data_IF_882427399017
#
_entry.id   IF_882427399017
#
_cell.length_a   1.000
_cell.length_b   1.000
_cell.length_c   1.000
_cell.angle_alpha   90.00
_cell.angle_beta   90.00
_cell.angle_gamma   90.00
#
_symmetry.space_group_name_H-M   'P 1'
#
loop_
_entity.id
_entity.type
_entity.pdbx_description
1 polymer ?
#
# COMPACT_ATOMS: atom_id res chain seq x y z
N UNK A 1 48.14 -14.73 21.67
CA UNK A 1 48.15 -14.80 20.23
C UNK A 1 47.88 -16.43 19.42
N UNK A 2 47.33 -17.17 18.90
CA UNK A 2 45.95 -16.43 18.18
C UNK A 2 45.00 -16.64 18.31
N UNK A 3 43.92 -16.13 18.28
CA UNK A 3 42.25 -16.44 18.11
C UNK A 3 41.87 -16.89 16.51
N UNK A 4 41.56 -18.24 16.11
CA UNK A 4 41.25 -18.59 15.05
C UNK A 4 39.87 -18.04 15.16
N UNK A 5 39.52 -16.89 14.93
CA UNK A 5 37.93 -16.56 14.43
C UNK A 5 37.75 -17.18 12.95
N UNK A 6 36.56 -18.31 13.04
CA UNK A 6 35.86 -18.80 12.25
C UNK A 6 35.17 -18.25 10.89
N UNK A 7 35.56 -18.08 10.10
CA UNK A 7 34.74 -17.62 9.23
C UNK A 7 33.64 -18.11 8.59
N UNK A 8 32.43 -17.38 9.52
CA UNK A 8 30.96 -17.90 9.02
C UNK A 8 30.32 -17.94 7.03
N UNK A 9 30.89 -18.70 6.26
CA UNK A 9 30.65 -19.01 4.88
C UNK A 9 29.11 -18.62 4.77
N UNK A 10 28.17 -17.47 4.68
CA UNK A 10 26.97 -17.42 4.76
C UNK A 10 27.06 -18.20 3.06
N UNK A 11 26.05 -18.89 2.33
CA UNK A 11 25.22 -19.73 1.22
C UNK A 11 24.18 -18.55 0.73
N UNK A 12 24.77 -17.66 -0.14
CA UNK A 12 23.65 -16.75 -0.62
C UNK A 12 22.87 -17.67 -1.64
N UNK A 13 22.08 -18.54 -1.22
CA UNK A 13 21.07 -18.94 -2.08
C UNK A 13 20.23 -17.62 -3.04
N UNK A 14 20.75 -18.37 -4.42
CA UNK A 14 20.17 -17.40 -5.66
C UNK A 14 18.70 -16.63 -5.22
N UNK A 15 18.23 -16.09 -5.16
CA UNK A 15 17.11 -15.65 -5.39
C UNK A 15 16.38 -15.73 -6.53
N UNK A 16 15.67 -17.07 -6.82
CA UNK A 16 15.03 -17.34 -8.06
C UNK A 16 13.68 -16.82 -8.06
N UNK A 17 13.70 -16.30 -9.23
CA UNK A 17 13.04 -14.92 -9.76
C UNK A 17 11.26 -15.74 -9.71
N UNK A 18 10.57 -15.99 -8.66
CA UNK A 18 9.47 -16.57 -8.64
C UNK A 18 8.16 -16.00 -9.88
N UNK A 19 8.39 -17.06 -10.32
CA UNK A 19 7.40 -17.33 -11.71
C UNK A 19 6.05 -16.46 -11.49
N UNK A 20 4.98 -17.07 -10.10
CA UNK A 20 4.03 -16.99 -9.38
C UNK A 20 3.93 -15.82 -9.47
N UNK A 21 4.61 -14.35 -9.45
CA UNK A 21 4.10 -13.13 -9.82
C UNK A 21 2.90 -12.87 -10.89
N UNK A 22 2.14 -13.35 -10.67
CA UNK A 22 1.20 -13.83 -12.10
C UNK A 22 0.79 -12.21 -12.52
N UNK A 23 1.63 -11.53 -12.82
CA UNK A 23 0.79 -10.08 -13.58
C UNK A 23 -0.27 -9.86 -13.87
N UNK A 24 -1.77 -10.10 -13.15
CA UNK A 24 -2.72 -9.87 -13.80
C UNK A 24 -3.11 -9.18 -15.06
N UNK A 25 -3.60 -9.23 -16.09
CA UNK A 25 -3.38 -8.39 -17.11
C UNK A 25 -4.44 -7.24 -16.68
N UNK A 26 -4.32 -6.26 -16.65
CA UNK A 26 -5.10 -5.08 -16.77
C UNK A 26 -6.11 -5.52 -17.63
N UNK A 27 -7.52 -6.09 -17.34
CA UNK A 27 -8.90 -5.91 -17.60
C UNK A 27 -9.69 -4.98 -18.21
N UNK A 28 -9.68 -4.79 -19.61
CA UNK A 28 -9.99 -3.78 -20.67
C UNK A 28 -11.43 -2.91 -19.95
N UNK A 29 -12.17 -4.02 -19.49
CA UNK A 29 -13.43 -3.40 -19.15
C UNK A 29 -13.76 -2.92 -17.55
N UNK A 30 -12.45 -2.95 -16.61
CA UNK A 30 -12.45 -2.30 -15.16
C UNK A 30 -12.77 -0.75 -15.07
N UNK A 31 -11.90 0.07 -15.87
CA UNK A 31 -11.27 1.10 -15.43
C UNK A 31 -13.03 1.78 -16.19
N UNK A 32 -13.94 1.58 -17.06
CA UNK A 32 -14.90 2.31 -17.12
C UNK A 32 -16.40 1.93 -15.94
N UNK A 33 -16.14 0.44 -15.73
CA UNK A 33 -17.27 0.33 -14.41
C UNK A 33 -16.97 0.69 -12.97
N UNK A 34 -15.50 0.72 -12.68
CA UNK A 34 -15.51 1.07 -11.40
C UNK A 34 -15.62 2.45 -11.15
N UNK A 35 -15.29 3.59 -12.52
CA UNK A 35 -15.49 5.06 -11.81
C UNK A 35 -16.85 4.93 -12.04
N UNK A 36 -18.11 4.53 -12.70
CA UNK A 36 -19.08 4.54 -12.75
C UNK A 36 -19.98 4.24 -11.92
N UNK A 37 -19.30 3.28 -11.11
CA UNK A 37 -19.74 2.79 -9.28
C UNK A 37 -19.32 3.41 -9.17
N UNK A 38 -17.95 3.93 -8.49
CA UNK A 38 -17.50 4.82 -7.65
C UNK A 38 -18.52 6.15 -7.68
N UNK A 39 -18.77 6.60 -8.81
CA UNK A 39 -19.45 7.90 -8.92
C UNK A 39 -20.85 8.05 -8.44
N UNK A 40 -21.39 7.04 -8.03
CA UNK A 40 -22.59 6.44 -7.85
C UNK A 40 -22.58 6.38 -5.97
N UNK A 41 -21.69 6.44 -5.50
CA UNK A 41 -21.58 6.69 -4.05
C UNK A 41 -21.78 8.29 -3.68
N UNK A 42 -22.69 8.25 -2.80
CA UNK A 42 -23.53 9.70 -2.31
C UNK A 42 -22.65 10.06 -0.79
N UNK A 43 -22.25 8.64 -0.08
CA UNK A 43 -21.85 9.07 1.31
C UNK A 43 -20.48 10.27 0.96
N UNK A 44 -20.24 10.50 2.00
CA UNK A 44 -18.67 11.85 2.71
C UNK A 44 -17.46 10.77 2.41
N UNK A 45 -16.56 10.79 1.56
CA UNK A 45 -15.39 9.30 2.09
C UNK A 45 -14.42 10.53 2.17
N UNK A 46 -13.53 9.70 3.44
CA UNK A 46 -11.98 10.12 3.64
C UNK A 46 -11.12 8.34 3.24
N UNK A 47 -10.52 8.60 1.94
CA UNK A 47 -9.17 7.68 1.68
C UNK A 47 -8.21 8.14 2.43
N UNK A 48 -7.31 7.06 3.07
CA UNK A 48 -6.17 7.48 4.35
C UNK A 48 -5.05 6.79 3.57
N UNK A 49 -4.82 6.59 2.52
CA UNK A 49 -3.92 5.51 1.93
C UNK A 49 -2.37 6.13 2.78
N UNK A 50 -1.47 5.04 3.32
CA UNK A 50 -0.40 5.09 3.89
C UNK A 50 0.36 5.43 2.20
N UNK A 51 1.74 6.09 2.13
CA UNK A 51 2.57 6.51 1.76
C UNK A 51 3.61 5.77 1.07
N UNK A 52 3.73 4.63 2.09
CA UNK A 52 4.81 3.16 2.16
C UNK A 52 4.16 2.02 1.64
N UNK A 53 3.03 2.04 1.89
CA UNK A 53 1.74 0.79 1.27
C UNK A 53 2.45 0.25 -0.14
N UNK A 54 2.73 -0.79 0.06
CA UNK A 54 3.47 -1.23 -1.65
C UNK A 54 1.78 -2.45 -1.71
N UNK A 55 1.61 -2.83 -1.38
CA UNK A 55 0.36 -3.82 -2.22
C UNK A 55 -1.21 -2.41 -2.05
N UNK A 56 -0.92 -1.18 -1.78
CA UNK A 56 -2.45 -0.10 -2.06
C UNK A 56 -1.54 0.98 -2.22
N UNK A 57 -0.95 1.45 -3.30
CA UNK A 57 0.01 2.71 -3.40
C UNK A 57 -1.14 3.89 -3.09
N UNK A 58 -0.97 4.49 -2.81
CA UNK A 58 -1.53 6.40 -3.16
C UNK A 58 -2.02 6.76 -4.30
N UNK A 59 -0.85 6.34 -5.73
CA UNK A 59 -1.69 6.72 -6.54
C UNK A 59 -2.62 6.06 -7.16
N UNK A 60 -3.31 4.63 -6.77
CA UNK A 60 -4.79 3.92 -7.13
C UNK A 60 -5.64 4.40 -5.83
N UNK A 61 -5.54 5.18 -4.79
CA UNK A 61 -6.20 5.50 -4.15
C UNK A 61 -6.24 7.37 -4.94
N UNK A 62 -5.90 7.80 -5.05
CA UNK A 62 -5.52 9.05 -6.04
C UNK A 62 -6.98 9.45 -7.29
N UNK A 63 -6.72 8.05 -7.72
CA UNK A 63 -7.49 7.93 -9.14
C UNK A 63 -8.77 7.42 -8.61
N UNK A 64 -9.08 6.49 -8.05
CA UNK A 64 -10.79 6.64 -6.86
C UNK A 64 -10.98 7.32 -6.54
N UNK A 65 -10.50 8.75 -5.92
CA UNK A 65 -11.10 10.06 -5.08
C UNK A 65 -11.42 11.09 -6.44
N UNK A 66 -10.98 10.77 -7.68
CA UNK A 66 -10.96 11.70 -8.87
C UNK A 66 -12.38 11.47 -9.04
N UNK A 67 -12.77 10.31 -9.26
CA UNK A 67 -14.09 10.14 -9.34
C UNK A 67 -15.38 9.86 -8.31
N UNK A 68 -15.14 9.66 -7.14
CA UNK A 68 -15.82 9.76 -5.71
C UNK A 68 -16.53 11.46 -6.04
N UNK A 69 -17.86 11.59 -5.68
CA UNK A 69 -18.61 12.98 -5.64
C UNK A 69 -18.44 13.68 -4.51
N UNK A 70 -18.31 13.24 -3.44
CA UNK A 70 -17.46 13.78 -2.26
C UNK A 70 -16.70 13.15 -1.50
N UNK A 71 -15.42 13.08 -2.14
CA UNK A 71 -14.18 12.08 -2.35
C UNK A 71 -12.95 13.01 -1.24
N UNK A 72 -12.36 12.62 -0.26
CA UNK A 72 -11.35 13.11 -0.02
C UNK A 72 -10.40 12.51 0.10
N UNK A 73 -8.88 12.29 -0.15
CA UNK A 73 -7.83 12.31 0.24
C UNK A 73 -6.71 12.62 1.39
N UNK A 74 -6.37 11.58 2.06
CA UNK A 74 -5.26 12.03 3.52
C UNK A 74 -4.51 10.91 3.00
N UNK A 75 -3.08 11.43 3.05
CA UNK A 75 -2.00 9.97 2.88
C UNK A 75 -1.38 10.14 4.18
N UNK A 76 -1.35 9.28 4.80
CA UNK A 76 -0.31 8.91 6.02
C UNK A 76 0.92 8.74 5.27
N UNK A 77 1.62 9.65 5.94
CA UNK A 77 2.76 10.27 5.71
C UNK A 77 3.96 9.02 6.96
N UNK A 78 4.20 7.51 6.91
CA UNK A 78 4.61 6.47 7.54
C UNK A 78 5.43 5.92 6.71
N UNK A 79 6.57 5.22 7.75
CA UNK A 79 7.18 3.90 6.99
C UNK A 79 6.63 3.16 7.04
N UNK A 80 5.39 2.60 8.09
CA UNK A 80 4.68 1.53 8.40
C UNK A 80 4.08 0.70 7.58
N UNK A 81 3.58 1.59 6.20
CA UNK A 81 3.26 0.64 5.45
C UNK A 81 1.46 0.33 5.59
N UNK A 82 1.16 -0.43 5.09
CA UNK A 82 -0.01 -1.64 5.12
C UNK A 82 -0.52 -1.14 7.06
N UNK A 83 0.17 -1.38 7.95
CA UNK A 83 -0.12 -1.53 9.35
C UNK A 83 -0.06 -0.30 9.85
N UNK A 84 0.05 1.13 9.08
CA UNK A 84 -0.18 2.52 9.77
C UNK A 84 -1.72 2.96 10.45
N UNK A 85 -2.67 2.19 9.97
CA UNK A 85 -3.87 2.74 10.12
C UNK A 85 -4.15 1.28 11.16
N UNK A 86 -3.99 0.16 11.57
CA UNK A 86 -4.44 -0.74 12.23
C UNK A 86 -3.98 -0.88 13.56
N UNK A 87 -2.87 0.18 13.77
CA UNK A 87 -2.80 0.41 15.55
C UNK A 87 -1.23 -0.91 15.51
N UNK A 88 -0.62 -1.11 14.06
CA UNK A 88 0.20 -2.22 14.35
C UNK A 88 1.63 -1.48 14.01
N UNK A 89 1.54 -0.29 14.18
CA UNK A 89 2.62 0.83 13.95
C UNK A 89 2.72 1.99 14.85
N UNK A 90 3.20 3.00 14.51
CA UNK A 90 3.34 4.17 15.38
C UNK A 90 1.90 4.58 15.99
N UNK A 91 2.06 4.87 17.06
CA UNK A 91 0.64 4.98 17.88
C UNK A 91 -0.01 6.65 17.01
N UNK A 92 1.54 7.45 16.82
CA UNK A 92 1.09 9.09 16.11
C UNK A 92 0.21 8.47 14.32
N UNK A 93 0.56 7.63 13.69
CA UNK A 93 0.17 7.15 12.74
C UNK A 93 -1.44 7.29 12.71
N UNK A 94 -1.94 6.35 13.86
CA UNK A 94 -3.43 5.94 14.06
C UNK A 94 -4.27 7.57 14.54
N UNK A 95 -3.21 8.21 15.23
CA UNK A 95 -3.74 9.51 15.70
C UNK A 95 -3.97 10.52 15.00
N UNK A 96 -3.82 10.04 13.32
CA UNK A 96 -4.57 10.78 12.28
C UNK A 96 -5.45 10.41 11.48
N UNK A 97 -6.06 9.76 12.23
CA UNK A 97 -7.25 8.83 11.31
C UNK A 97 -8.24 9.40 11.92
N UNK A 98 -7.93 9.71 13.22
CA UNK A 98 -9.20 10.14 14.56
C UNK A 98 -9.91 11.57 14.54
N UNK A 99 -8.67 12.77 13.73
CA UNK A 99 -8.99 13.98 13.38
C UNK A 99 -9.26 14.14 12.24
#
# INVERSE_FOLDING_TARGET
MHSRTRAHHYHTLPLTHNPATTQIPPSPQRQGVLGRTLGRVRARVLVMPSRTDRYFPSEDSEEEVRVLREGRLRVVETIWGLVAGGGGGAREDTEVMVR
#
